data_IF_091505086502
#
_entry.id   IF_091505086502
#
_cell.length_a   1.000
_cell.length_b   1.000
_cell.length_c   1.000
_cell.angle_alpha   90.00
_cell.angle_beta   90.00
_cell.angle_gamma   90.00
#
_symmetry.space_group_name_H-M   'P 1'
#
loop_
_entity.id
_entity.type
_entity.pdbx_description
1 polymer ?
#
# COMPACT_ATOMS: atom_id res chain seq x y z
N UNK A 1 -47.66 10.79 2.02
CA UNK A 1 -46.30 10.49 2.53
C UNK A 1 -45.44 10.36 2.00
N UNK A 2 -44.32 10.81 1.80
CA UNK A 2 -43.36 10.42 1.31
C UNK A 2 -42.23 9.60 1.85
N UNK A 3 -42.11 8.37 1.53
CA UNK A 3 -41.49 6.85 2.03
C UNK A 3 -39.44 7.68 1.69
N UNK A 4 -39.55 7.78 3.09
CA UNK A 4 -37.75 8.30 3.43
C UNK A 4 -36.89 6.70 2.63
N UNK A 5 -36.55 7.26 1.24
CA UNK A 5 -35.48 6.51 0.95
C UNK A 5 -34.23 6.52 1.75
N UNK A 6 -34.21 5.63 2.92
CA UNK A 6 -32.72 5.41 3.71
C UNK A 6 -31.98 4.47 2.53
N UNK A 7 -31.11 5.39 1.84
CA UNK A 7 -29.75 4.73 0.85
C UNK A 7 -28.66 4.83 2.00
N UNK A 8 -28.60 3.63 2.70
CA UNK A 8 -27.32 2.98 3.43
C UNK A 8 -27.22 2.36 2.80
N UNK A 9 -26.38 2.84 1.76
CA UNK A 9 -25.27 2.12 0.87
C UNK A 9 -23.84 2.74 0.93
N UNK A 10 -23.26 1.95 1.82
CA UNK A 10 -21.73 2.05 1.92
C UNK A 10 -20.99 2.95 2.87
N UNK A 11 -21.63 3.35 4.03
CA UNK A 11 -20.81 3.92 5.08
C UNK A 11 -19.30 4.07 5.10
N UNK A 12 -18.91 2.62 5.49
CA UNK A 12 -17.68 2.22 5.71
C UNK A 12 -16.67 2.73 4.58
N UNK A 13 -16.91 2.31 3.34
CA UNK A 13 -16.19 2.92 2.33
C UNK A 13 -16.35 4.32 1.98
N UNK A 14 -16.92 5.00 2.25
CA UNK A 14 -17.10 6.90 2.59
C UNK A 14 -15.79 7.15 3.77
N UNK A 15 -16.22 6.74 4.87
CA UNK A 15 -15.59 7.21 5.76
C UNK A 15 -14.02 6.78 5.81
N UNK A 16 -13.51 5.78 5.10
CA UNK A 16 -12.37 5.11 5.12
C UNK A 16 -11.60 6.37 3.46
N UNK A 17 -12.26 6.63 2.78
CA UNK A 17 -11.69 7.65 2.27
C UNK A 17 -11.83 8.68 2.57
N UNK A 18 -12.23 9.42 3.33
CA UNK A 18 -12.70 10.52 3.50
C UNK A 18 -11.44 10.63 4.34
N UNK A 19 -11.13 9.75 5.49
CA UNK A 19 -9.66 9.23 6.16
C UNK A 19 -8.85 9.37 5.60
N UNK A 20 -8.31 8.68 4.73
CA UNK A 20 -7.50 9.13 3.64
C UNK A 20 -7.24 10.31 2.86
N UNK A 21 -8.10 11.01 2.53
CA UNK A 21 -8.00 12.03 1.84
C UNK A 21 -7.83 12.89 3.06
N UNK A 22 -8.21 12.64 4.60
CA UNK A 22 -7.56 14.24 5.10
C UNK A 22 -6.24 13.72 5.85
N UNK A 23 -5.55 12.44 5.48
CA UNK A 23 -4.22 11.82 5.60
C UNK A 23 -3.33 12.74 4.56
N UNK A 24 -4.06 13.18 3.89
CA UNK A 24 -3.29 12.92 2.19
C UNK A 24 -3.04 14.52 2.01
N UNK A 25 -4.11 15.22 2.09
CA UNK A 25 -3.94 16.62 2.14
C UNK A 25 -2.75 17.41 2.03
N UNK A 26 -1.90 17.34 4.12
CA UNK A 26 -1.03 18.00 4.01
C UNK A 26 -0.13 18.07 3.28
N UNK A 27 0.40 17.36 2.46
CA UNK A 27 1.67 16.61 2.02
C UNK A 27 2.27 17.57 -0.06
N UNK A 28 3.26 17.73 -0.22
CA UNK A 28 3.57 18.95 -0.98
C UNK A 28 3.29 17.18 -2.08
N UNK A 29 2.60 17.12 -3.33
CA UNK A 29 2.78 16.09 -4.34
C UNK A 29 3.64 16.54 -5.52
N UNK A 30 5.17 16.21 -5.20
CA UNK A 30 6.01 16.07 -6.62
C UNK A 30 6.04 14.78 -7.04
N UNK A 31 5.66 14.28 -6.94
CA UNK A 31 5.76 12.83 -8.09
C UNK A 31 4.76 12.07 -8.96
N UNK A 32 5.18 12.14 -9.92
CA UNK A 32 4.33 12.07 -10.95
C UNK A 32 4.01 10.70 -11.27
N UNK A 33 2.76 9.86 -11.72
CA UNK A 33 2.20 8.65 -11.93
C UNK A 33 3.62 7.94 -12.57
N UNK A 34 3.52 8.56 -13.09
CA UNK A 34 5.20 7.47 -13.93
C UNK A 34 6.04 7.63 -13.10
N UNK A 35 6.04 8.10 -12.55
CA UNK A 35 7.37 8.43 -11.31
C UNK A 35 7.32 7.37 -10.23
N UNK A 36 5.82 7.07 -9.76
CA UNK A 36 5.21 6.55 -8.87
C UNK A 36 5.61 5.42 -9.60
N UNK A 37 5.10 4.63 -10.48
CA UNK A 37 5.26 3.30 -11.21
C UNK A 37 6.61 2.81 -11.56
N UNK A 38 7.44 3.52 -11.75
CA UNK A 38 9.07 3.24 -11.74
C UNK A 38 9.37 2.57 -10.06
N UNK A 39 9.12 4.02 -9.22
CA UNK A 39 9.20 3.26 -7.92
C UNK A 39 8.02 1.91 -7.74
N UNK A 40 7.48 1.56 -8.07
CA UNK A 40 6.78 0.42 -7.80
C UNK A 40 7.40 -0.94 -8.34
N UNK A 41 8.22 -0.56 -9.64
CA UNK A 41 8.54 -1.71 -10.31
C UNK A 41 10.39 -1.41 -9.43
N UNK A 42 11.00 -0.77 -9.15
CA UNK A 42 12.06 -1.07 -8.36
C UNK A 42 11.60 -1.54 -7.24
N UNK A 43 10.27 -1.03 -6.19
CA UNK A 43 10.41 -1.93 -4.75
C UNK A 43 10.29 -3.25 -5.11
N UNK A 44 9.31 -3.92 -6.25
CA UNK A 44 8.82 -5.36 -6.95
C UNK A 44 10.48 -5.93 -6.34
N UNK A 45 11.14 -5.42 -7.32
CA UNK A 45 12.81 -6.17 -7.23
C UNK A 45 13.51 -6.07 -5.67
N UNK A 46 13.01 -5.24 -5.18
CA UNK A 46 13.89 -4.92 -3.93
C UNK A 46 13.31 -5.95 -2.72
N UNK A 47 11.58 -5.96 -2.84
CA UNK A 47 10.77 -6.86 -2.15
C UNK A 47 11.14 -8.57 -2.61
N UNK A 48 11.36 -8.54 -3.21
CA UNK A 48 11.83 -9.98 -4.44
C UNK A 48 12.85 -10.65 -3.58
N UNK A 49 13.67 -10.00 -3.93
CA UNK A 49 14.98 -10.26 -2.97
C UNK A 49 15.28 -10.37 -1.84
N UNK A 50 14.20 -9.20 -1.34
CA UNK A 50 14.14 -9.42 0.20
C UNK A 50 13.71 -10.39 1.20
N UNK A 51 12.40 -10.97 0.55
CA UNK A 51 11.92 -12.36 0.42
C UNK A 51 12.06 -13.49 0.39
N UNK A 52 13.34 -13.56 -0.57
CA UNK A 52 14.48 -14.75 -0.83
C UNK A 52 15.36 -14.72 0.45
N UNK A 53 15.80 -13.53 0.94
CA UNK A 53 16.83 -13.40 1.71
C UNK A 53 16.37 -13.94 3.22
N UNK A 54 15.44 -13.23 3.38
CA UNK A 54 14.53 -13.28 5.22
C UNK A 54 13.93 -14.65 5.01
N UNK A 55 13.76 -15.62 3.72
CA UNK A 55 13.60 -17.04 3.90
C UNK A 55 14.29 -18.44 4.35
N UNK A 56 15.70 -17.37 4.59
CA UNK A 56 16.84 -17.88 4.91
C UNK A 56 17.13 -17.76 6.38
N UNK A 57 16.34 -17.04 6.62
CA UNK A 57 16.73 -15.95 8.09
C UNK A 57 15.52 -16.63 9.52
N UNK A 58 14.39 -16.36 8.80
CA UNK A 58 12.93 -16.54 9.35
C UNK A 58 11.95 -16.50 8.53
N UNK A 59 11.56 -17.58 8.53
CA UNK A 59 10.05 -17.91 7.60
C UNK A 59 9.07 -17.11 7.84
N UNK A 60 8.79 -16.41 9.53
CA UNK A 60 7.97 -16.06 9.80
C UNK A 60 7.86 -14.18 8.93
N UNK A 61 9.03 -13.93 9.10
CA UNK A 61 9.45 -12.91 8.74
C UNK A 61 9.62 -12.51 6.90
N UNK A 62 9.68 -13.54 6.19
CA UNK A 62 9.61 -13.59 5.04
C UNK A 62 8.05 -13.72 4.65
N UNK A 63 7.18 -14.48 5.28
CA UNK A 63 5.47 -14.71 4.97
C UNK A 63 5.31 -13.23 4.95
N UNK A 64 5.27 -12.31 5.87
CA UNK A 64 5.11 -11.20 5.91
C UNK A 64 5.37 -9.96 5.38
N UNK A 65 6.73 -10.62 4.63
CA UNK A 65 7.15 -9.65 3.49
C UNK A 65 6.81 -10.00 2.12
N UNK A 66 6.42 -11.65 2.38
CA UNK A 66 5.84 -12.21 0.69
C UNK A 66 4.16 -11.60 0.86
N UNK A 67 3.41 -11.36 1.43
CA UNK A 67 2.30 -10.59 1.79
C UNK A 67 2.44 -9.18 1.06
N UNK A 68 3.31 -8.65 1.57
CA UNK A 68 3.32 -7.32 1.55
C UNK A 68 3.72 -7.02 0.10
N UNK A 69 4.95 -8.00 -0.38
CA UNK A 69 5.29 -8.19 -1.85
C UNK A 69 3.78 -8.54 -2.85
N UNK A 70 3.00 -9.31 -2.28
CA UNK A 70 1.98 -9.88 -3.22
C UNK A 70 0.79 -9.07 -3.25
N UNK A 71 0.61 -8.02 -2.38
CA UNK A 71 -0.61 -6.81 -1.80
C UNK A 71 -0.18 -5.48 -3.11
N UNK A 72 1.21 -5.12 -2.52
CA UNK A 72 1.94 -4.20 -3.89
C UNK A 72 1.66 -4.35 -4.87
N UNK A 73 2.14 -5.69 -5.59
CA UNK A 73 2.32 -6.28 -7.18
C UNK A 73 0.88 -6.10 -7.61
N UNK A 74 -0.08 -6.81 -6.37
CA UNK A 74 -1.79 -6.86 -7.03
C UNK A 74 -2.24 -5.19 -7.36
N UNK A 75 -1.83 -4.51 -6.38
CA UNK A 75 -2.19 -3.09 -6.35
C UNK A 75 -1.42 -2.50 -8.01
N UNK A 76 -0.09 -3.00 -7.99
CA UNK A 76 0.33 -2.36 -9.15
C UNK A 76 0.08 -2.49 -10.17
N UNK A 77 -0.06 -4.07 -10.50
CA UNK A 77 -0.63 -4.51 -12.09
C UNK A 77 -2.20 -4.64 -12.13
N UNK A 78 -2.56 -3.67 -11.28
CA UNK A 78 -4.07 -3.55 -11.39
C UNK A 78 -4.45 -1.84 -11.24
N UNK A 79 -3.51 -0.97 -11.42
CA UNK A 79 -3.64 0.20 -11.73
C UNK A 79 -3.22 1.06 -12.93
N UNK A 80 -4.62 2.47 -12.89
CA UNK A 80 -3.85 2.72 -14.32
C UNK A 80 -2.77 3.98 -13.79
N UNK A 81 -1.73 3.72 -14.56
CA UNK A 81 -0.98 4.82 -14.49
C UNK A 81 -0.36 4.66 -16.10
N UNK A 82 0.75 5.44 -16.53
CA UNK A 82 1.69 5.48 -17.43
C UNK A 82 2.88 5.24 -17.09
N UNK A 83 3.49 3.72 -17.58
CA UNK A 83 2.85 2.87 -18.64
C UNK A 83 1.73 2.01 -18.26
N UNK A 84 0.72 1.71 -18.97
CA UNK A 84 -0.85 0.84 -18.38
C UNK A 84 -0.01 -0.19 -17.87
N UNK A 85 -0.45 -0.96 -16.91
CA UNK A 85 -0.47 -1.97 -15.97
C UNK A 85 -1.15 -2.87 -16.84
N UNK A 86 -1.11 -4.31 -16.34
CA UNK A 86 -1.54 -5.53 -16.79
C UNK A 86 -2.53 -5.81 -17.40
N UNK A 87 -3.66 -5.42 -15.83
CA UNK A 87 -4.75 -5.55 -15.79
C UNK A 87 -5.41 -4.20 -15.37
N UNK A 88 -5.45 -2.80 -15.92
CA UNK A 88 -5.85 -1.31 -15.19
C UNK A 88 -7.22 -1.40 -14.57
N UNK A 89 -7.97 -1.68 -13.69
CA UNK A 89 -8.90 -1.72 -13.16
C UNK A 89 -9.41 -0.53 -12.29
N UNK A 90 -8.22 -0.32 -11.12
CA UNK A 90 -8.59 0.54 -10.34
C UNK A 90 -7.50 1.99 -10.46
N UNK A 91 -8.66 3.10 -10.20
CA UNK A 91 -7.56 4.62 -10.71
C UNK A 91 -6.34 4.55 -9.34
N UNK A 92 -5.50 5.56 -10.05
CA UNK A 92 -3.87 5.90 -9.45
C UNK A 92 -4.18 6.66 -7.53
N UNK A 93 -5.71 7.30 -7.93
CA UNK A 93 -6.30 7.99 -6.73
C UNK A 93 -6.78 7.15 -5.44
N UNK A 94 -6.89 5.52 -6.31
CA UNK A 94 -7.46 4.42 -5.21
C UNK A 94 -6.69 3.66 -4.68
N UNK A 95 -5.24 3.83 -6.16
CA UNK A 95 -3.95 3.05 -5.39
C UNK A 95 -3.19 3.98 -4.08
N UNK A 96 -2.77 5.05 -4.40
CA UNK A 96 -2.58 6.05 -3.31
C UNK A 96 -3.60 5.85 -2.10
N UNK A 97 -4.42 5.96 -1.64
CA UNK A 97 -5.36 5.52 -0.96
C UNK A 97 -5.51 4.46 -0.38
N UNK A 98 -5.34 3.44 -1.03
CA UNK A 98 -4.91 2.28 -0.74
C UNK A 98 -3.82 1.98 0.01
N UNK A 99 -2.56 2.22 -0.31
CA UNK A 99 -0.97 2.88 0.20
C UNK A 99 -1.19 3.24 1.46
N UNK A 100 -1.78 4.27 1.74
CA UNK A 100 -2.31 5.22 2.52
C UNK A 100 -2.62 4.44 3.71
N UNK A 101 -3.68 3.69 3.42
CA UNK A 101 -4.35 2.79 4.78
C UNK A 101 -3.73 1.46 4.85
N UNK A 102 -3.04 0.84 3.82
CA UNK A 102 -2.39 -0.54 3.80
C UNK A 102 -0.82 -0.10 5.11
N UNK A 103 0.15 0.80 5.03
CA UNK A 103 1.08 0.87 5.68
C UNK A 103 0.76 0.63 6.78
N UNK A 104 -0.51 1.09 8.13
CA UNK A 104 -0.92 0.72 8.84
C UNK A 104 -1.02 -0.46 9.25
N UNK A 105 -1.62 -1.63 8.74
CA UNK A 105 -1.86 -2.81 8.60
C UNK A 105 -0.59 -3.49 8.23
N UNK A 106 -0.10 -3.31 7.70
CA UNK A 106 1.51 -3.69 7.20
C UNK A 106 2.75 -3.85 8.36
N UNK A 107 2.59 -2.84 9.28
CA UNK A 107 3.19 -1.94 10.33
C UNK A 107 2.45 -3.08 11.48
N UNK A 108 1.30 -3.37 11.71
CA UNK A 108 0.67 -4.21 12.46
C UNK A 108 0.86 -5.55 12.26
N UNK A 109 1.49 -6.14 11.00
CA UNK A 109 1.80 -7.65 11.07
C UNK A 109 3.13 -7.55 11.25
N UNK A 110 4.14 -6.55 10.91
CA UNK A 110 5.45 -6.64 11.64
C UNK A 110 5.30 -6.86 12.91
N UNK A 111 4.71 -6.35 13.58
CA UNK A 111 5.02 -6.19 15.11
C UNK A 111 3.93 -7.20 15.78
N UNK A 112 2.98 -7.93 15.07
CA UNK A 112 1.75 -8.58 15.67
C UNK A 112 2.28 -10.12 15.42
N UNK A 113 3.10 -10.84 14.61
CA UNK A 113 3.36 -11.66 13.85
C UNK A 113 4.52 -12.56 14.77
N UNK A 114 4.14 -13.42 15.51
CA UNK A 114 5.31 -14.69 16.21
C UNK A 114 6.03 -14.97 15.67
N UNK A 115 7.54 -15.08 16.74
CA UNK A 115 8.72 -15.66 16.19
C UNK A 115 10.04 -14.68 14.88
N UNK A 116 9.39 -13.35 14.82
CA UNK A 116 9.95 -12.52 13.89
C UNK A 116 11.28 -11.70 15.09
N UNK A 117 12.26 -12.23 14.94
CA UNK A 117 13.82 -11.40 15.22
C UNK A 117 13.73 -10.18 15.61
N UNK A 118 13.91 -9.28 16.30
CA UNK A 118 13.57 -7.92 16.41
C UNK A 118 14.28 -6.63 15.33
N UNK A 119 15.63 -7.64 14.91
CA UNK A 119 16.34 -6.72 13.61
C UNK A 119 15.38 -6.56 12.72
N UNK A 120 14.81 -8.03 12.28
CA UNK A 120 14.27 -7.89 11.04
C UNK A 120 12.58 -7.35 11.33
N UNK A 121 11.96 -7.80 12.97
CA UNK A 121 10.99 -6.43 12.92
C UNK A 121 10.86 -5.05 13.07
N UNK A 122 12.06 -4.59 13.20
CA UNK A 122 12.53 -3.09 12.79
C UNK A 122 12.22 -2.97 11.52
N UNK A 123 13.33 -3.77 11.09
CA UNK A 123 13.15 -3.52 9.29
C UNK A 123 11.79 -3.86 8.98
N UNK A 124 11.09 -4.64 8.93
CA UNK A 124 9.53 -4.98 8.28
C UNK A 124 8.37 -3.86 9.44
N UNK A 125 8.63 -3.27 10.41
CA UNK A 125 7.96 -2.24 10.62
C UNK A 125 8.71 -0.63 10.22
N UNK A 126 10.05 -0.68 9.78
CA UNK A 126 10.58 1.17 9.04
C UNK A 126 9.54 0.29 7.42
N UNK A 127 9.74 -0.52 6.83
CA UNK A 127 9.35 -0.83 5.20
C UNK A 127 8.23 -0.30 4.66
N UNK A 128 7.25 -0.21 5.47
CA UNK A 128 5.99 0.50 5.00
C UNK A 128 5.85 2.01 5.08
N UNK A 129 6.72 2.64 5.99
CA UNK A 129 7.03 4.17 5.37
C UNK A 129 6.92 4.48 4.20
N UNK A 130 7.93 3.91 3.55
CA UNK A 130 8.49 4.57 1.87
C UNK A 130 7.49 3.78 1.25
N UNK A 131 6.00 3.14 1.06
CA UNK A 131 4.97 3.31 0.29
C UNK A 131 4.00 4.20 0.66
N UNK A 132 4.45 4.33 2.18
CA UNK A 132 3.28 5.26 3.16
C UNK A 132 3.92 6.62 2.20
N UNK A 133 5.14 7.16 2.35
CA UNK A 133 5.66 8.55 1.81
C UNK A 133 5.50 8.88 0.27
N UNK A 134 5.71 7.62 -0.60
CA UNK A 134 5.46 7.82 -1.67
C UNK A 134 3.97 7.58 -2.00
N UNK A 135 3.13 7.33 -1.44
CA UNK A 135 1.77 7.59 -1.44
C UNK A 135 1.81 9.17 -1.45
N UNK A 136 1.88 9.35 -0.21
CA UNK A 136 1.64 10.45 0.65
C UNK A 136 2.15 11.95 -0.64
N UNK A 137 3.15 11.46 -1.42
CA UNK A 137 3.83 12.43 -2.11
C UNK A 137 3.48 12.66 -3.37
N UNK A 138 2.67 11.51 -3.89
CA UNK A 138 2.08 11.33 -5.03
C UNK A 138 1.28 12.42 -5.49
N UNK A 139 1.21 12.86 -6.94
CA UNK A 139 -0.06 13.59 -7.66
C UNK A 139 -1.31 12.71 -7.71
N UNK A 140 -2.31 13.00 -7.59
CA UNK A 140 -3.68 11.94 -7.91
C UNK A 140 -3.70 12.42 -9.41
N UNK A 141 -4.33 11.76 -10.33
CA UNK A 141 -4.66 12.07 -11.35
C UNK A 141 -6.41 12.53 -11.50
#
# INVERSE_FOLDING_TARGET
MPRTQITRKNNALHFLRAAADRAYAPFPHPISPRGHAAADALAFVGMAVLVRQLARESRPAAAVMAVNLATESAVALSTHYPPPALVPVIRFDDHIRIGILYAPLSLGMALLVPGIPRRQRVLLGLFPLVPFLLNALSRPD
#
